data_IF_250539348345
#
_entry.id   IF_250539348345
#
_cell.length_a   1.000
_cell.length_b   1.000
_cell.length_c   1.000
_cell.angle_alpha   90.00
_cell.angle_beta   90.00
_cell.angle_gamma   90.00
#
_symmetry.space_group_name_H-M   'P 1'
#
loop_
_entity.id
_entity.type
_entity.pdbx_description
1 polymer ?
#
# COMPACT_ATOMS: atom_id res chain seq x y z
N UNK A 1 2.22 18.31 47.15
CA UNK A 1 4.01 19.24 46.85
C UNK A 1 4.68 18.53 45.56
N UNK A 2 5.38 19.17 44.80
CA UNK A 2 6.05 18.90 43.65
C UNK A 2 7.65 18.70 43.60
N UNK A 3 8.20 17.64 42.97
CA UNK A 3 9.39 17.04 43.51
C UNK A 3 10.00 17.23 41.23
N UNK A 4 11.05 17.73 40.74
CA UNK A 4 11.20 17.85 40.05
C UNK A 4 12.85 17.74 39.86
N UNK A 5 13.35 16.91 40.90
CA UNK A 5 14.46 16.62 40.89
C UNK A 5 14.73 15.38 41.54
N UNK A 6 15.69 15.02 42.65
CA UNK A 6 15.73 14.64 44.03
C UNK A 6 15.05 14.89 45.43
N UNK A 7 14.47 14.12 45.95
CA UNK A 7 14.04 14.45 47.49
C UNK A 7 14.87 13.13 48.23
N UNK A 8 15.05 13.58 49.17
CA UNK A 8 15.68 12.31 50.30
C UNK A 8 15.43 11.81 51.73
N UNK A 9 15.02 11.23 52.34
CA UNK A 9 14.60 11.36 53.77
C UNK A 9 15.00 10.32 54.49
N UNK A 10 15.02 9.82 55.78
CA UNK A 10 14.96 9.31 56.97
C UNK A 10 14.29 9.28 57.78
N UNK A 11 13.50 8.69 58.47
CA UNK A 11 12.79 8.77 59.71
C UNK A 11 12.17 9.76 59.60
N UNK A 12 11.28 10.68 58.24
CA UNK A 12 10.59 11.45 58.13
C UNK A 12 9.23 11.47 58.17
N UNK A 13 8.56 12.20 59.27
CA UNK A 13 7.11 12.41 58.39
C UNK A 13 6.67 13.53 57.78
N UNK A 14 5.98 13.33 56.46
CA UNK A 14 5.42 14.09 55.37
C UNK A 14 4.26 14.35 55.16
N UNK A 15 3.09 15.29 56.21
CA UNK A 15 1.88 15.27 56.66
C UNK A 15 1.47 16.82 55.71
N UNK A 16 0.09 16.51 55.47
CA UNK A 16 -0.85 17.44 54.94
C UNK A 16 -0.30 18.06 53.52
N UNK A 17 0.42 16.88 53.05
CA UNK A 17 1.03 17.59 51.74
C UNK A 17 0.81 16.28 50.59
N UNK A 18 -0.26 15.55 50.91
CA UNK A 18 -0.30 14.54 49.82
C UNK A 18 -1.08 15.32 48.66
N UNK A 19 -1.10 15.00 47.51
CA UNK A 19 -0.41 13.72 47.03
C UNK A 19 1.33 14.50 47.06
N UNK A 20 2.40 14.46 47.12
CA UNK A 20 3.56 14.45 46.56
C UNK A 20 3.77 13.99 45.13
N UNK A 21 3.72 15.11 44.33
CA UNK A 21 4.00 14.75 42.67
C UNK A 21 5.32 15.00 42.13
N UNK A 22 6.15 13.81 41.73
CA UNK A 22 7.14 13.48 41.30
C UNK A 22 7.25 13.48 39.51
N UNK A 23 7.42 14.92 39.05
CA UNK A 23 6.91 15.46 37.64
C UNK A 23 8.02 15.45 37.14
N UNK A 24 8.86 14.53 36.01
CA UNK A 24 10.07 14.70 34.81
C UNK A 24 10.77 13.38 35.06
N UNK A 25 11.57 13.18 33.95
CA UNK A 25 11.95 11.93 34.28
C UNK A 25 13.39 11.89 34.97
N UNK A 26 13.71 13.16 35.81
CA UNK A 26 14.61 13.23 37.02
C UNK A 26 14.63 13.26 38.26
N UNK A 27 12.98 13.19 38.37
CA UNK A 27 12.04 13.46 39.72
C UNK A 27 12.23 11.88 40.71
N UNK A 28 13.07 11.90 41.51
CA UNK A 28 12.86 11.13 42.05
C UNK A 28 12.82 11.07 43.47
N UNK A 29 11.95 10.27 44.33
CA UNK A 29 11.85 10.23 45.75
C UNK A 29 13.03 9.07 46.44
N UNK A 30 13.50 9.06 47.45
CA UNK A 30 14.03 8.07 48.23
C UNK A 30 13.87 8.33 49.77
N UNK A 31 13.00 7.20 50.39
CA UNK A 31 12.64 7.25 51.89
C UNK A 31 13.29 5.90 52.90
N UNK A 32 14.33 6.19 53.60
CA UNK A 32 14.30 4.98 54.52
C UNK A 32 13.47 5.37 55.99
N UNK A 33 12.60 4.76 56.48
CA UNK A 33 11.64 4.57 57.64
C UNK A 33 10.65 5.99 57.52
N UNK A 34 9.92 6.44 58.77
CA UNK A 34 8.85 7.10 58.35
C UNK A 34 7.82 6.64 57.49
N UNK A 35 7.18 7.81 56.91
CA UNK A 35 5.85 7.96 55.98
C UNK A 35 5.12 9.02 55.93
N UNK A 36 3.90 8.81 55.23
CA UNK A 36 3.16 10.16 54.68
C UNK A 36 1.76 10.18 55.80
N UNK A 37 1.40 11.06 56.22
CA UNK A 37 0.35 11.61 57.17
C UNK A 37 -0.50 12.38 56.28
N UNK A 38 -2.14 12.54 56.26
CA UNK A 38 -2.70 13.27 55.44
C UNK A 38 -2.84 13.35 54.55
N UNK A 39 -2.75 12.77 53.20
CA UNK A 39 -3.46 12.92 52.10
C UNK A 39 -4.58 13.42 51.89
N UNK A 40 -4.24 14.36 50.83
CA UNK A 40 -5.65 15.00 50.58
C UNK A 40 -7.00 14.11 49.06
N UNK A 41 -5.71 13.13 49.11
CA UNK A 41 -6.46 12.41 47.46
C UNK A 41 -6.21 10.89 47.58
N UNK A 42 -6.42 9.67 46.73
CA UNK A 42 -6.50 8.90 47.02
C UNK A 42 -5.13 7.92 47.05
N UNK A 43 -4.12 8.94 47.01
CA UNK A 43 -2.70 8.30 46.77
C UNK A 43 -1.86 9.00 47.50
N UNK A 44 -0.53 8.47 47.94
CA UNK A 44 0.17 10.06 49.29
C UNK A 44 1.23 10.24 48.12
N UNK A 45 1.56 9.65 46.85
CA UNK A 45 2.18 9.83 45.83
C UNK A 45 2.25 9.75 44.56
N UNK A 46 1.97 11.30 43.91
CA UNK A 46 2.02 10.71 41.83
C UNK A 46 3.51 10.57 41.42
N UNK A 47 3.79 10.04 40.33
CA UNK A 47 5.22 9.89 39.52
C UNK A 47 4.48 9.97 38.14
N UNK A 48 5.27 10.92 37.10
CA UNK A 48 5.42 10.31 35.87
C UNK A 48 6.02 9.14 35.52
N UNK A 49 5.87 8.57 34.48
CA UNK A 49 5.49 7.28 34.07
C UNK A 49 7.24 6.99 34.63
N UNK A 50 8.18 7.54 34.22
CA UNK A 50 9.91 7.89 34.14
C UNK A 50 10.66 8.38 35.56
N UNK A 51 9.82 8.68 36.75
CA UNK A 51 10.16 8.93 37.72
C UNK A 51 10.55 7.78 38.60
N UNK A 52 11.41 8.08 39.39
CA UNK A 52 12.45 6.38 40.73
C UNK A 52 11.41 7.08 41.75
N UNK A 53 10.85 5.61 42.34
CA UNK A 53 10.25 5.94 43.61
C UNK A 53 11.30 4.64 44.11
N UNK A 54 11.49 4.86 45.19
CA UNK A 54 12.18 3.99 46.65
C UNK A 54 12.20 4.13 47.64
N UNK A 55 10.91 3.12 48.47
CA UNK A 55 10.62 3.53 49.56
C UNK A 55 10.75 2.20 50.52
N UNK A 56 11.39 2.41 52.22
CA UNK A 56 11.70 1.29 52.72
C UNK A 56 11.44 1.55 53.75
N UNK A 57 10.32 0.80 54.54
CA UNK A 57 9.74 0.53 55.78
C UNK A 57 9.07 2.35 55.64
N UNK A 58 8.35 2.67 54.92
CA UNK A 58 7.90 3.67 54.66
C UNK A 58 6.26 3.41 55.10
N UNK A 59 5.47 4.47 56.14
CA UNK A 59 4.07 4.03 56.29
C UNK A 59 3.44 4.99 55.76
N UNK A 60 2.79 4.65 54.32
CA UNK A 60 1.26 5.74 53.63
C UNK A 60 0.73 6.14 55.13
N UNK A 61 -0.79 7.01 54.82
CA UNK A 61 -1.93 8.08 55.21
C UNK A 61 -2.69 6.63 55.67
N UNK A 62 -2.27 5.50 54.95
CA UNK A 62 -3.33 3.80 54.93
C UNK A 62 -5.11 4.25 54.46
N UNK A 63 -5.88 3.19 55.06
CA UNK A 63 -7.08 2.93 55.00
C UNK A 63 -7.19 3.04 53.77
N UNK A 64 -7.86 3.68 52.61
CA UNK A 64 -8.44 3.70 51.03
C UNK A 64 -7.16 4.11 50.12
N UNK A 65 -6.11 4.74 50.84
CA UNK A 65 -5.18 5.76 50.10
C UNK A 65 -3.90 4.59 49.92
N UNK A 66 -3.69 4.70 48.36
CA UNK A 66 -2.80 4.26 47.87
C UNK A 66 -1.31 4.75 48.40
N UNK A 67 -0.42 4.14 48.77
CA UNK A 67 1.03 4.41 49.05
C UNK A 67 1.91 5.50 47.57
N UNK A 68 1.76 4.88 46.21
CA UNK A 68 1.82 5.50 44.98
C UNK A 68 1.07 5.26 43.97
N UNK A 69 0.78 6.41 43.42
CA UNK A 69 0.82 5.76 41.80
C UNK A 69 1.60 6.45 40.66
N UNK A 70 1.97 5.31 39.79
CA UNK A 70 2.31 6.18 38.49
C UNK A 70 1.53 6.28 36.99
N UNK A 71 1.88 7.45 36.38
CA UNK A 71 0.93 7.89 35.62
C UNK A 71 1.52 8.05 34.29
N UNK A 72 0.83 7.93 33.16
CA UNK A 72 1.13 7.75 31.82
C UNK A 72 0.52 9.09 31.37
N UNK A 73 0.73 10.29 31.11
CA UNK A 73 0.21 11.65 30.92
C UNK A 73 -0.55 11.68 29.68
N UNK A 74 0.16 11.15 28.85
CA UNK A 74 -0.87 11.00 27.71
C UNK A 74 0.21 9.56 26.17
N UNK A 75 -0.34 9.11 25.71
CA UNK A 75 -0.08 8.12 25.12
C UNK A 75 -0.21 8.33 23.51
N UNK A 76 0.07 8.09 22.57
CA UNK A 76 -0.37 7.91 21.26
C UNK A 76 0.77 6.96 20.70
N UNK A 77 -0.48 5.98 20.02
CA UNK A 77 0.38 4.82 19.16
C UNK A 77 0.11 5.40 17.72
N UNK A 78 1.46 4.63 17.13
CA UNK A 78 1.59 5.30 15.75
C UNK A 78 1.63 4.10 14.79
N UNK A 79 1.10 4.13 13.74
CA UNK A 79 0.49 2.89 13.23
C UNK A 79 1.52 3.36 11.62
N UNK A 80 1.21 2.06 10.67
CA UNK A 80 1.98 3.10 9.26
C UNK A 80 0.50 3.56 8.15
N UNK A 81 -0.56 3.41 8.87
CA UNK A 81 -1.67 4.14 7.73
C UNK A 81 -2.61 4.11 8.98
N UNK A 82 -3.62 4.75 8.30
CA UNK A 82 -5.17 5.00 8.65
C UNK A 82 -6.30 3.94 8.68
N UNK A 83 -6.90 3.89 8.83
CA UNK A 83 -7.67 3.18 8.92
C UNK A 83 -7.37 1.48 9.50
N UNK A 84 -6.35 1.38 10.40
CA UNK A 84 -6.16 -0.05 11.00
C UNK A 84 -7.00 0.01 12.26
N UNK A 85 -8.18 -1.24 12.27
CA UNK A 85 -8.41 -1.34 13.43
C UNK A 85 -7.53 -2.33 14.22
N UNK A 86 -7.93 -2.47 15.32
CA UNK A 86 -7.59 -3.73 16.52
C UNK A 86 -7.86 -3.19 17.88
N UNK A 87 -7.74 -4.45 18.91
CA UNK A 87 -8.18 -4.26 19.94
C UNK A 87 -7.13 -4.17 21.34
N UNK A 88 -7.68 -2.91 22.24
CA UNK A 88 -6.53 -2.67 23.41
C UNK A 88 -7.31 -3.71 24.51
N UNK A 89 -6.50 -4.30 25.18
CA UNK A 89 -6.88 -5.25 26.66
C UNK A 89 -6.03 -4.91 27.30
N UNK A 90 -7.06 -4.80 29.30
CA UNK A 90 -6.35 -4.64 29.91
C UNK A 90 -5.70 -3.41 30.63
N UNK A 91 -6.34 -2.42 29.72
CA UNK A 91 -5.81 -0.90 30.03
C UNK A 91 -6.10 -0.38 31.21
N UNK A 92 -5.46 0.16 32.03
CA UNK A 92 -6.07 0.76 33.01
C UNK A 92 -6.36 -0.24 34.33
N UNK A 93 -6.30 0.39 35.82
CA UNK A 93 -6.60 -0.42 36.63
C UNK A 93 -8.23 -1.14 37.14
N UNK A 94 -9.26 -1.00 35.72
CA UNK A 94 -10.09 -1.32 35.57
C UNK A 94 -10.27 -2.23 34.63
N UNK A 95 -9.02 -3.02 33.36
CA UNK A 95 -8.31 -4.07 32.83
C UNK A 95 -9.28 -3.91 31.69
N UNK A 96 -9.69 -2.45 31.39
CA UNK A 96 -10.50 -2.12 30.29
C UNK A 96 -10.15 -3.14 28.32
N UNK A 97 -11.01 -2.95 27.79
CA UNK A 97 -10.91 -3.58 26.92
C UNK A 97 -11.57 -2.16 26.06
N UNK A 98 -10.87 -1.95 25.08
CA UNK A 98 -11.27 -0.83 23.75
C UNK A 98 -10.39 -1.22 22.70
N UNK A 99 -11.60 -1.16 21.86
CA UNK A 99 -11.79 -1.10 19.95
C UNK A 99 -10.91 0.14 19.68
N UNK A 100 -10.24 -0.02 18.64
CA UNK A 100 -9.55 1.02 18.15
C UNK A 100 -9.14 1.26 16.56
N UNK A 101 -9.34 2.78 15.87
CA UNK A 101 -9.12 2.87 14.79
C UNK A 101 -8.17 3.68 14.61
N UNK A 102 -7.00 3.41 13.47
CA UNK A 102 -6.23 4.51 13.00
C UNK A 102 -6.89 5.74 12.52
N UNK A 103 -6.13 7.15 13.11
CA UNK A 103 -6.11 7.88 12.07
C UNK A 103 -6.05 8.56 10.72
N UNK A 104 -6.15 9.43 9.99
CA UNK A 104 -5.70 9.35 8.70
C UNK A 104 -3.47 9.77 8.87
N UNK A 105 -3.05 10.16 9.81
CA UNK A 105 -2.00 10.09 10.40
C UNK A 105 -1.13 8.91 10.85
N UNK A 106 -2.15 7.65 10.46
CA UNK A 106 -1.91 6.72 11.26
C UNK A 106 -2.00 6.92 12.99
N UNK A 107 -1.90 7.85 13.72
CA UNK A 107 -2.29 7.77 15.29
C UNK A 107 -3.45 7.40 15.79
N UNK A 108 -3.02 6.59 17.03
CA UNK A 108 -4.43 6.39 17.99
C UNK A 108 -4.25 7.27 19.43
N UNK A 109 -4.90 7.99 20.37
CA UNK A 109 -4.72 8.54 21.27
C UNK A 109 -5.45 7.35 22.25
N UNK A 110 -4.66 6.66 23.04
CA UNK A 110 -5.04 6.06 23.75
C UNK A 110 -5.58 6.87 24.86
N UNK A 111 -7.24 6.59 25.43
CA UNK A 111 -8.19 6.63 26.26
C UNK A 111 -7.27 6.89 28.16
N UNK A 112 -7.22 7.49 28.24
CA UNK A 112 -7.62 8.08 29.81
C UNK A 112 -7.67 7.00 31.00
N UNK A 113 -8.19 6.36 32.13
CA UNK A 113 -8.86 5.94 32.96
C UNK A 113 -10.24 6.27 33.34
N UNK A 114 -10.27 7.27 33.38
CA UNK A 114 -11.11 8.18 33.35
C UNK A 114 -11.14 9.47 31.87
N UNK A 115 -12.36 10.23 31.65
CA UNK A 115 -13.07 10.78 30.71
C UNK A 115 -12.04 12.17 30.37
N UNK A 116 -11.50 12.36 31.28
CA UNK A 116 -10.21 13.39 31.43
C UNK A 116 -9.10 12.95 32.78
N UNK A 117 -7.61 13.03 32.24
CA UNK A 117 -6.58 12.54 33.22
C UNK A 117 -6.25 11.74 32.44
N UNK A 118 -4.76 11.64 33.78
CA UNK A 118 -4.00 10.48 33.03
C UNK A 118 -4.06 8.88 32.98
N UNK A 119 -3.23 8.31 32.56
CA UNK A 119 -3.67 6.31 32.54
C UNK A 119 -2.66 6.23 33.57
N UNK A 120 -3.36 5.50 34.88
CA UNK A 120 -1.99 4.98 35.67
C UNK A 120 -1.87 3.71 35.25
N UNK A 121 -0.35 3.45 35.26
CA UNK A 121 -0.42 2.02 34.92
C UNK A 121 0.69 1.43 35.82
N UNK A 122 0.98 1.54 37.27
CA UNK A 122 1.39 1.33 38.21
C UNK A 122 0.88 1.89 39.44
N UNK A 123 0.27 0.87 40.41
CA UNK A 123 -0.18 1.44 42.10
C UNK A 123 0.93 0.62 43.04
N UNK A 124 1.33 1.30 44.45
CA UNK A 124 1.62 0.77 45.03
C UNK A 124 0.99 1.10 46.17
N UNK A 125 0.47 -0.18 46.81
CA UNK A 125 -0.25 -0.20 48.06
C UNK A 125 0.16 -0.25 49.28
N UNK A 126 -0.30 0.47 50.61
CA UNK A 126 0.09 0.41 51.67
C UNK A 126 0.56 -0.90 52.50
N UNK A 127 0.12 -1.74 51.88
CA UNK A 127 0.73 -3.52 52.20
C UNK A 127 1.90 -3.88 52.03
N UNK A 128 2.54 -2.92 50.90
CA UNK A 128 3.57 -3.21 50.03
C UNK A 128 3.29 -4.10 48.98
N UNK A 129 1.98 -4.80 48.26
CA UNK A 129 1.66 -4.51 47.05
C UNK A 129 1.67 -4.13 46.11
N UNK A 130 2.32 -4.28 45.04
CA UNK A 130 2.09 -3.89 43.64
C UNK A 130 1.10 -4.37 42.43
N UNK A 131 0.48 -3.77 41.84
CA UNK A 131 -0.44 -4.16 40.90
C UNK A 131 0.10 -3.47 39.78
N UNK A 132 0.34 -3.74 38.84
CA UNK A 132 0.86 -3.38 37.01
C UNK A 132 0.02 -4.01 36.16
N UNK A 133 -0.13 -2.81 35.62
CA UNK A 133 -0.42 -2.72 34.81
C UNK A 133 -0.07 -3.88 33.13
N UNK A 134 -1.13 -5.18 32.62
CA UNK A 134 -0.34 -5.41 31.85
C UNK A 134 -1.37 -5.59 30.66
N UNK A 135 -1.68 -4.49 29.80
CA UNK A 135 -2.36 -4.15 28.75
C UNK A 135 -1.39 -4.74 27.24
N UNK A 136 -2.59 -5.42 26.40
CA UNK A 136 -1.75 -5.35 24.99
C UNK A 136 -2.66 -5.11 24.33
N UNK A 137 -2.04 -5.15 22.92
CA UNK A 137 -2.51 -4.54 21.40
C UNK A 137 -2.72 -5.86 20.75
N UNK A 138 -3.89 -6.33 20.15
CA UNK A 138 -4.28 -7.64 19.39
C UNK A 138 -4.94 -6.91 18.21
N UNK A 139 -5.35 -8.74 17.51
CA UNK A 139 -6.41 -8.42 16.26
C UNK A 139 -6.28 -6.95 15.53
N UNK A 140 -4.50 -6.32 15.38
CA UNK A 140 -4.58 -5.59 14.41
C UNK A 140 -4.32 -5.84 12.55
N UNK A 141 -5.56 -5.41 12.08
CA UNK A 141 -5.78 -5.67 10.88
C UNK A 141 -6.07 -4.37 10.04
N UNK A 142 -5.05 -4.31 9.17
CA UNK A 142 -4.85 -3.36 7.83
C UNK A 142 -5.22 -3.33 6.79
N UNK A 143 -6.50 -2.74 5.92
CA UNK A 143 -7.36 -2.66 4.60
C UNK A 143 -6.72 -1.97 3.64
N UNK A 144 -6.24 -2.60 2.87
CA UNK A 144 -5.80 -1.16 1.35
C UNK A 144 -6.15 -1.81 0.11
N UNK A 145 -5.54 -0.92 -0.67
CA UNK A 145 -6.13 -1.39 -2.23
C UNK A 145 -5.04 -2.56 -2.51
N UNK A 146 -4.17 -2.57 -1.90
CA UNK A 146 -3.11 -3.83 -2.28
C UNK A 146 -3.41 -5.35 -1.75
N UNK A 147 -4.30 -4.86 -0.59
CA UNK A 147 -5.13 -6.17 0.25
C UNK A 147 -5.04 -5.93 1.69
N UNK A 148 -5.38 -7.10 2.43
CA UNK A 148 -5.08 -6.62 4.14
C UNK A 148 -3.93 -7.49 4.57
N UNK A 149 -3.43 -6.79 5.57
CA UNK A 149 -2.35 -6.49 6.19
C UNK A 149 -2.58 -6.86 7.99
N UNK A 150 -1.71 -7.95 8.09
CA UNK A 150 -2.00 -8.08 10.15
C UNK A 150 -0.68 -7.28 10.72
N UNK A 151 -0.99 -6.77 11.78
CA UNK A 151 -0.06 -6.46 13.06
C UNK A 151 0.39 -7.43 13.67
N UNK A 152 1.87 -7.45 14.65
CA UNK A 152 2.60 -8.30 15.68
C UNK A 152 1.32 -7.69 17.00
N UNK A 153 0.41 -8.83 17.30
CA UNK A 153 0.44 -8.44 18.40
C UNK A 153 1.35 -8.47 19.82
N UNK A 154 1.05 -7.74 20.93
CA UNK A 154 1.98 -8.25 22.04
C UNK A 154 1.38 -7.02 23.34
N UNK A 155 2.14 -6.84 23.83
CA UNK A 155 2.40 -5.68 24.98
C UNK A 155 2.25 -4.60 24.38
N UNK A 156 1.24 -3.42 24.77
CA UNK A 156 1.26 -2.11 24.50
C UNK A 156 2.29 -1.21 25.76
N UNK A 157 3.21 -1.12 25.21
CA UNK A 157 4.70 -0.38 25.87
C UNK A 157 3.94 1.20 26.84
N UNK A 158 4.70 1.22 27.85
CA UNK A 158 3.80 1.95 28.94
C UNK A 158 4.89 3.60 28.43
N UNK A 159 4.95 3.76 27.10
CA UNK A 159 5.80 4.80 26.79
C UNK A 159 4.58 5.88 25.69
N UNK A 160 5.09 7.32 25.91
CA UNK A 160 4.51 8.36 25.25
C UNK A 160 4.31 7.70 23.63
N UNK A 161 4.75 7.32 23.00
CA UNK A 161 4.81 6.91 21.55
C UNK A 161 5.32 5.99 21.12
N UNK A 162 4.44 4.65 21.15
CA UNK A 162 5.08 3.42 20.92
C UNK A 162 4.10 3.22 19.29
N UNK A 163 5.44 2.52 18.63
CA UNK A 163 5.25 1.89 16.85
C UNK A 163 4.88 0.55 17.26
N UNK A 164 3.65 0.59 16.22
CA UNK A 164 3.37 -1.04 16.02
C UNK A 164 3.85 -1.22 14.67
N UNK A 165 4.56 -2.23 15.04
CA UNK A 165 5.03 -3.20 13.89
C UNK A 165 4.33 -4.06 12.89
N UNK A 166 4.29 -3.91 11.34
CA UNK A 166 3.75 -4.86 10.82
C UNK A 166 4.95 -5.63 9.90
N UNK A 167 5.16 -7.10 10.46
CA UNK A 167 6.36 -7.86 9.71
C UNK A 167 6.15 -8.48 8.66
N UNK A 168 4.33 -8.38 8.10
CA UNK A 168 4.40 -8.82 6.90
C UNK A 168 3.24 -8.28 5.92
N UNK A 169 4.23 -7.05 5.23
CA UNK A 169 3.72 -6.29 4.58
C UNK A 169 4.48 -6.38 2.89
N UNK A 170 3.79 -6.04 1.88
CA UNK A 170 4.87 -5.70 0.83
C UNK A 170 5.74 -4.58 0.49
N UNK A 171 6.80 -4.74 -0.51
CA UNK A 171 7.82 -3.58 -0.45
C UNK A 171 7.92 -3.63 -2.19
N UNK A 172 6.69 -3.06 -2.57
CA UNK A 172 6.50 -2.88 -4.14
C UNK A 172 7.35 -1.48 -4.68
N UNK A 173 8.30 -1.79 -5.70
CA UNK A 173 8.92 -0.53 -6.08
C UNK A 173 8.68 -0.83 -8.14
N UNK A 174 8.61 0.00 -9.19
CA UNK A 174 9.18 0.04 -10.41
C UNK A 174 10.78 -0.17 -10.37
N UNK A 175 11.54 -1.41 -10.98
CA UNK A 175 12.70 -1.62 -10.88
C UNK A 175 13.27 -1.40 -12.48
N UNK A 176 12.25 -1.10 -13.79
CA UNK A 176 12.00 -1.07 -14.97
C UNK A 176 11.09 -0.09 -15.46
N UNK A 177 11.79 0.49 -16.99
CA UNK A 177 10.71 0.92 -17.66
C UNK A 177 11.23 0.65 -19.25
N UNK A 178 11.04 -0.05 -20.15
CA UNK A 178 11.99 -0.58 -20.85
C UNK A 178 10.73 -0.42 -22.27
N UNK A 179 11.15 0.01 -23.60
CA UNK A 179 10.65 0.94 -24.96
C UNK A 179 10.87 -0.95 -25.62
N UNK A 180 9.60 -1.86 -25.76
CA UNK A 180 10.30 -2.46 -26.69
C UNK A 180 9.97 -2.82 -28.40
N UNK A 181 9.02 -1.81 -28.72
CA UNK A 181 8.73 -1.49 -29.56
C UNK A 181 8.48 -0.12 -30.14
N UNK A 182 9.07 0.19 -31.69
CA UNK A 182 9.12 1.82 -32.05
C UNK A 182 7.99 2.57 -31.91
N UNK A 183 8.33 3.95 -32.29
CA UNK A 183 7.24 4.59 -31.67
C UNK A 183 7.19 5.87 -32.69
N UNK A 184 6.06 6.19 -33.19
CA UNK A 184 6.01 7.61 -33.90
C UNK A 184 4.84 8.16 -33.28
N UNK A 185 4.60 9.59 -34.36
CA UNK A 185 3.53 9.75 -34.46
C UNK A 185 2.48 9.83 -34.67
N UNK A 186 1.64 9.38 -33.73
CA UNK A 186 -0.15 8.83 -34.03
C UNK A 186 -0.11 7.59 -34.00
N UNK A 187 0.95 6.80 -33.46
CA UNK A 187 1.11 5.21 -32.93
C UNK A 187 1.55 5.29 -31.37
N UNK A 188 1.26 4.24 -31.14
CA UNK A 188 1.85 3.89 -29.75
C UNK A 188 2.84 3.05 -29.32
N UNK A 189 4.22 3.70 -28.57
CA UNK A 189 4.99 3.08 -28.23
C UNK A 189 4.25 1.64 -27.62
N UNK A 190 5.28 0.45 -27.30
CA UNK A 190 5.03 -0.94 -26.39
C UNK A 190 5.85 -0.85 -25.09
N UNK A 191 5.52 -0.40 -23.98
CA UNK A 191 6.22 -0.49 -22.95
C UNK A 191 6.64 -1.56 -22.06
N UNK A 192 7.30 -1.94 -21.52
CA UNK A 192 7.23 -3.23 -20.29
C UNK A 192 7.42 -2.53 -18.92
N UNK A 193 6.81 -2.19 -17.84
CA UNK A 193 7.32 -1.56 -16.56
C UNK A 193 7.34 -3.15 -15.80
N UNK A 194 8.67 -3.29 -15.15
CA UNK A 194 8.82 -4.27 -14.81
C UNK A 194 8.80 -4.01 -13.02
N UNK A 195 7.74 -4.37 -12.31
CA UNK A 195 7.19 -4.24 -10.47
C UNK A 195 8.08 -4.96 -9.85
N UNK A 196 8.67 -4.98 -8.83
CA UNK A 196 8.78 -5.78 -7.73
C UNK A 196 8.65 -5.48 -6.05
N UNK A 197 8.74 -7.01 -5.42
CA UNK A 197 8.24 -6.92 -4.34
C UNK A 197 9.19 -7.24 -3.56
N UNK A 198 9.97 -6.72 -2.83
CA UNK A 198 11.00 -6.96 -2.16
C UNK A 198 10.50 -7.36 -0.72
N UNK A 199 9.07 -7.25 -0.40
CA UNK A 199 8.26 -7.38 0.92
C UNK A 199 7.77 -8.99 1.14
N UNK A 200 7.36 -9.35 2.27
CA UNK A 200 7.25 -10.35 3.06
C UNK A 200 5.76 -10.70 2.92
N UNK A 201 5.10 -10.26 2.12
CA UNK A 201 3.44 -10.18 1.94
C UNK A 201 3.18 -9.97 0.51
N UNK A 202 2.09 -10.52 0.16
CA UNK A 202 1.63 -10.11 -1.31
C UNK A 202 1.11 -8.88 -1.20
N UNK A 203 1.08 -8.59 -2.52
CA UNK A 203 0.32 -7.05 -2.98
C UNK A 203 -1.14 -8.01 -4.04
N UNK A 204 -1.70 -8.50 -3.76
CA UNK A 204 -2.88 -9.28 -4.53
C UNK A 204 -3.24 -10.15 -3.86
N UNK A 205 -4.22 -10.97 -5.15
CA UNK A 205 -4.64 -12.01 -4.76
C UNK A 205 -4.73 -13.13 -6.50
N UNK A 206 -4.28 -13.97 -6.42
CA UNK A 206 -3.90 -14.87 -7.52
C UNK A 206 -5.13 -15.45 -7.87
N UNK A 207 -5.85 -15.22 -7.13
CA UNK A 207 -7.36 -16.31 -7.01
C UNK A 207 -8.21 -15.42 -7.66
N UNK A 208 -7.98 -14.10 -7.28
CA UNK A 208 -8.84 -12.88 -7.58
C UNK A 208 -8.60 -12.36 -9.21
N UNK A 209 -9.96 -12.01 -9.90
CA UNK A 209 -9.57 -11.09 -11.10
C UNK A 209 -9.38 -9.98 -11.32
N UNK A 210 -8.69 -8.94 -10.11
CA UNK A 210 -8.38 -7.74 -10.17
C UNK A 210 -7.45 -7.87 -9.45
N UNK A 211 -6.46 -7.15 -10.83
CA UNK A 211 -4.97 -6.83 -10.14
C UNK A 211 -4.56 -5.84 -9.05
N UNK A 212 -4.28 -5.64 -8.36
CA UNK A 212 -4.34 -4.98 -7.04
C UNK A 212 -3.38 -3.52 -7.07
N UNK A 213 -2.05 -4.14 -8.07
CA UNK A 213 -0.90 -2.90 -7.81
C UNK A 213 -0.89 -1.43 -8.96
N UNK A 214 -1.61 -1.14 -8.81
CA UNK A 214 -1.99 0.03 -10.07
C UNK A 214 -0.51 0.63 -10.44
N UNK A 215 -0.20 1.30 -11.73
CA UNK A 215 0.56 1.49 -12.35
C UNK A 215 0.31 2.61 -12.57
N UNK A 216 1.20 4.11 -12.38
CA UNK A 216 0.82 5.22 -12.66
C UNK A 216 2.31 6.15 -13.29
N UNK A 217 2.26 6.52 -14.86
CA UNK A 217 3.46 7.07 -15.53
C UNK A 217 3.29 8.47 -15.67
N UNK A 218 4.00 9.29 -15.76
CA UNK A 218 4.55 10.56 -16.73
C UNK A 218 5.35 10.57 -17.78
N UNK A 219 4.80 11.94 -18.27
CA UNK A 219 5.30 12.21 -19.76
C UNK A 219 5.72 13.91 -19.26
N UNK A 220 7.03 13.98 -19.09
CA UNK A 220 7.41 15.86 -18.41
C UNK A 220 6.48 15.62 -17.34
N UNK A 221 5.89 16.49 -16.74
CA UNK A 221 4.95 17.03 -15.79
C UNK A 221 3.77 16.36 -15.66
N UNK A 222 2.94 16.00 -16.84
CA UNK A 222 2.11 15.44 -17.24
C UNK A 222 1.68 13.93 -17.25
N UNK A 223 0.58 13.55 -16.88
CA UNK A 223 0.04 12.24 -16.89
C UNK A 223 0.44 11.69 -18.33
N UNK A 224 1.04 10.54 -18.29
CA UNK A 224 1.36 10.02 -19.75
C UNK A 224 -0.05 9.65 -19.98
N UNK A 225 -0.28 9.81 -21.69
CA UNK A 225 -1.48 9.21 -22.71
C UNK A 225 -0.97 7.44 -22.62
N UNK A 226 -1.05 6.92 -21.97
CA UNK A 226 -1.17 4.97 -21.87
C UNK A 226 -2.53 4.28 -21.83
N UNK A 227 -2.33 2.94 -22.51
CA UNK A 227 -3.41 2.14 -22.58
C UNK A 227 -3.02 0.85 -21.95
N UNK A 228 -3.80 0.11 -20.97
CA UNK A 228 -4.93 0.61 -20.39
C UNK A 228 -4.30 1.77 -19.19
N UNK A 229 -5.24 2.88 -18.95
CA UNK A 229 -5.33 3.92 -17.92
C UNK A 229 -4.20 4.01 -17.09
N UNK A 230 -4.45 2.49 -16.47
CA UNK A 230 -3.71 2.46 -15.48
C UNK A 230 -3.79 1.03 -15.18
N UNK A 231 -2.75 0.12 -15.91
CA UNK A 231 -1.95 -1.02 -15.77
C UNK A 231 -1.87 -1.69 -14.78
N UNK A 232 -2.51 -2.86 -14.50
CA UNK A 232 -1.99 -3.21 -12.56
C UNK A 232 -1.56 -4.58 -13.04
N UNK A 233 -0.81 -4.95 -12.04
CA UNK A 233 -0.59 -6.68 -11.83
C UNK A 233 -0.78 -6.66 -10.44
N UNK A 234 -0.92 -7.69 -9.61
CA UNK A 234 -0.67 -8.64 -8.53
C UNK A 234 1.30 -8.92 -8.35
N UNK A 235 1.36 -8.34 -7.39
CA UNK A 235 2.67 -8.62 -7.50
C UNK A 235 3.04 -9.83 -5.98
N UNK A 236 3.29 -10.73 -5.75
CA UNK A 236 3.24 -11.88 -4.58
C UNK A 236 4.83 -11.58 -4.10
N UNK A 237 4.78 -12.37 -3.35
CA UNK A 237 6.13 -11.81 -1.60
C UNK A 237 7.36 -12.40 -2.70
N UNK A 238 8.32 -11.23 -2.91
CA UNK A 238 9.65 -11.86 -3.49
C UNK A 238 9.41 -12.04 -5.22
N UNK A 239 8.37 -11.69 -5.77
CA UNK A 239 8.60 -12.46 -7.17
C UNK A 239 8.59 -10.73 -7.77
N UNK A 240 8.86 -10.77 -9.16
CA UNK A 240 8.93 -9.64 -9.98
C UNK A 240 8.21 -10.05 -11.45
N UNK A 241 7.56 -9.01 -11.60
CA UNK A 241 6.10 -9.15 -12.54
C UNK A 241 6.60 -8.03 -13.94
N UNK A 242 6.08 -8.46 -15.07
CA UNK A 242 6.35 -7.25 -15.97
C UNK A 242 4.97 -6.61 -16.26
N UNK A 243 4.84 -5.81 -16.55
CA UNK A 243 3.09 -4.93 -16.97
C UNK A 243 3.34 -4.34 -18.56
N UNK A 244 2.72 -5.10 -19.81
CA UNK A 244 2.77 -4.62 -21.03
C UNK A 244 1.80 -3.46 -20.87
N UNK A 245 2.60 -1.83 -21.25
CA UNK A 245 1.54 -0.68 -21.42
C UNK A 245 1.71 -0.35 -22.85
N UNK A 246 0.81 0.37 -23.65
CA UNK A 246 1.09 1.05 -24.86
C UNK A 246 1.36 2.83 -24.15
N UNK A 247 2.08 3.48 -24.95
CA UNK A 247 2.74 4.67 -24.95
C UNK A 247 2.11 5.54 -25.71
N UNK A 248 1.75 6.61 -25.91
CA UNK A 248 1.42 7.85 -27.18
C UNK A 248 1.81 9.32 -26.90
N UNK A 249 2.55 9.79 -27.20
CA UNK A 249 2.99 10.97 -27.61
C UNK A 249 2.65 11.70 -28.30
N UNK A 250 2.12 12.95 -28.24
CA UNK A 250 1.68 14.22 -29.61
C UNK A 250 2.65 14.79 -30.15
N UNK A 251 3.86 15.19 -29.18
CA UNK A 251 4.85 16.22 -29.88
C UNK A 251 5.82 15.71 -30.88
N UNK A 252 6.83 16.14 -31.56
CA UNK A 252 8.10 15.68 -32.63
C UNK A 252 9.27 15.96 -31.07
N UNK A 253 10.33 15.21 -30.69
CA UNK A 253 11.27 15.20 -30.17
C UNK A 253 11.33 13.83 -29.19
N UNK A 254 12.28 14.85 -28.18
CA UNK A 254 12.41 13.64 -27.23
C UNK A 254 11.70 13.55 -25.86
N UNK A 255 11.29 12.03 -25.97
CA UNK A 255 10.58 12.15 -24.44
C UNK A 255 10.96 10.99 -23.51
N UNK A 256 10.58 11.06 -22.19
CA UNK A 256 10.85 9.83 -21.40
C UNK A 256 9.56 9.43 -20.62
N UNK A 257 9.52 8.35 -20.03
CA UNK A 257 8.77 7.85 -19.18
C UNK A 257 8.83 7.90 -18.03
N UNK A 258 8.42 8.03 -17.18
CA UNK A 258 8.55 7.54 -15.44
C UNK A 258 7.54 7.23 -15.11
N UNK A 259 7.36 5.65 -14.56
CA UNK A 259 6.20 5.19 -14.26
C UNK A 259 6.80 4.85 -12.61
N UNK A 260 5.61 4.78 -11.67
CA UNK A 260 5.61 4.38 -10.15
C UNK A 260 4.41 3.49 -9.81
N UNK A 261 4.73 2.54 -9.17
CA UNK A 261 3.50 2.06 -8.24
C UNK A 261 2.71 2.87 -7.67
N UNK A 262 1.46 2.62 -7.92
CA UNK A 262 0.45 3.60 -7.05
C UNK A 262 -0.01 3.08 -5.70
N UNK A 263 0.51 4.02 -4.81
CA UNK A 263 0.46 3.41 -3.98
C UNK A 263 -0.99 3.59 -2.63
N UNK A 264 -1.67 2.74 -1.72
CA UNK A 264 -2.92 3.21 -1.48
C UNK A 264 -2.60 4.41 -0.47
N UNK A 265 -3.85 4.87 -0.88
CA UNK A 265 -4.09 6.54 -0.09
C UNK A 265 -3.72 6.40 1.80
N UNK A 266 -3.89 5.16 2.19
CA UNK A 266 -4.65 5.12 3.49
C UNK A 266 -2.89 4.75 4.19
N UNK A 267 -1.67 4.83 3.37
CA UNK A 267 -0.57 5.43 4.23
C UNK A 267 -0.38 6.30 4.89
N UNK A 268 -0.05 6.37 5.58
CA UNK A 268 0.23 7.74 6.78
C UNK A 268 1.85 7.88 7.02
N UNK A 269 2.70 6.84 7.08
CA UNK A 269 4.07 6.83 6.85
C UNK A 269 5.02 6.57 5.60
N UNK A 270 5.29 7.53 4.85
CA UNK A 270 5.87 7.64 3.67
C UNK A 270 7.08 5.81 3.57
N UNK A 271 7.03 5.35 2.56
CA UNK A 271 7.86 4.53 2.07
C UNK A 271 7.48 2.78 2.90
N UNK A 272 6.39 2.63 3.55
CA UNK A 272 6.39 1.82 4.19
C UNK A 272 5.52 0.28 3.51
N UNK A 273 4.60 1.11 2.39
CA UNK A 273 4.79 -0.60 1.49
C UNK A 273 5.85 -0.18 0.34
N UNK A 274 6.77 0.80 0.29
CA UNK A 274 7.67 1.04 -0.72
C UNK A 274 7.46 2.01 -1.58
N UNK A 275 7.51 2.16 -2.90
CA UNK A 275 7.24 3.16 -3.75
C UNK A 275 8.03 3.67 -4.60
N UNK A 276 8.20 4.41 -5.33
CA UNK A 276 9.47 5.37 -6.05
C UNK A 276 9.37 5.11 -7.70
N UNK A 277 9.80 5.56 -8.43
CA UNK A 277 9.49 6.06 -9.85
C UNK A 277 10.81 5.61 -10.46
N UNK A 278 11.06 4.89 -11.45
CA UNK A 278 12.18 4.86 -12.75
C UNK A 278 11.46 5.76 -14.14
N UNK A 279 12.59 6.01 -14.40
CA UNK A 279 12.36 6.66 -16.00
C UNK A 279 13.33 5.53 -17.06
N UNK A 280 12.45 5.63 -17.86
CA UNK A 280 12.78 4.88 -19.44
C UNK A 280 13.99 5.48 -19.88
N UNK A 281 14.28 4.93 -20.72
CA UNK A 281 15.71 5.84 -22.37
C UNK A 281 14.61 6.50 -22.65
N UNK A 282 15.29 7.64 -23.01
CA UNK A 282 15.07 8.30 -24.02
C UNK A 282 14.51 7.87 -25.34
N UNK A 283 13.25 8.08 -25.53
CA UNK A 283 12.33 7.80 -27.06
C UNK A 283 12.42 9.55 -28.59
N UNK A 284 12.62 8.98 -29.48
CA UNK A 284 12.72 9.94 -29.97
C UNK A 284 11.20 9.89 -31.04
N UNK A 285 10.44 10.58 -31.08
CA UNK A 285 8.94 10.59 -31.33
C UNK A 285 9.38 11.63 -32.65
N UNK A 286 9.27 11.15 -33.79
CA UNK A 286 8.89 11.79 -35.28
C UNK A 286 7.52 10.89 -35.86
N UNK A 287 7.24 11.92 -37.00
CA UNK A 287 6.59 11.51 -37.91
C UNK A 287 6.76 10.63 -38.78
N UNK A 288 5.93 9.55 -39.15
CA UNK A 288 6.43 8.35 -39.57
C UNK A 288 6.96 8.82 -41.10
N UNK A 289 7.81 7.68 -41.31
CA UNK A 289 8.18 8.51 -42.91
C UNK A 289 7.08 8.25 -44.10
N UNK A 290 7.02 9.47 -44.73
CA UNK A 290 6.24 9.25 -45.88
C UNK A 290 6.35 8.07 -46.98
N UNK A 291 5.55 7.90 -47.53
CA UNK A 291 5.84 6.80 -48.50
C UNK A 291 6.77 7.15 -50.11
N UNK A 292 7.04 6.40 -50.56
CA UNK A 292 8.08 6.97 -51.64
C UNK A 292 7.37 8.15 -52.42
N UNK A 293 7.71 9.51 -52.17
CA UNK A 293 6.85 10.56 -53.77
C UNK A 293 6.71 9.32 -54.92
N UNK A 294 5.25 9.52 -54.95
CA UNK A 294 4.65 9.18 -55.80
C UNK A 294 4.00 7.63 -55.67
N UNK A 295 3.52 7.57 -54.48
CA UNK A 295 2.86 6.07 -53.98
C UNK A 295 2.28 6.25 -52.71
N UNK A 296 0.49 6.69 -53.40
CA UNK A 296 -0.13 7.34 -52.68
C UNK A 296 -0.49 6.16 -51.96
N UNK A 297 -1.84 5.73 -51.08
CA UNK A 297 -1.93 4.75 -50.02
C UNK A 297 -3.20 4.07 -51.06
N UNK A 298 -3.85 4.95 -51.49
CA UNK A 298 -4.72 4.51 -52.98
C UNK A 298 -3.96 3.89 -53.51
N UNK A 299 -2.54 4.28 -54.54
CA UNK A 299 -2.11 3.60 -55.44
C UNK A 299 -1.86 1.93 -55.04
N UNK A 300 -1.77 2.12 -53.76
CA UNK A 300 -0.86 0.95 -53.81
C UNK A 300 -2.55 -0.34 -53.26
N UNK A 301 -3.56 -0.14 -52.90
CA UNK A 301 -4.88 -0.17 -52.77
C UNK A 301 -5.28 -0.70 -53.95
N UNK A 302 -5.47 -0.20 -54.93
CA UNK A 302 -5.82 0.10 -56.67
C UNK A 302 -4.38 -1.25 -57.07
N UNK A 303 -3.07 -1.17 -56.79
CA UNK A 303 -2.16 -2.03 -57.30
C UNK A 303 -2.87 -3.50 -56.63
N UNK A 304 -3.07 -3.37 -55.81
CA UNK A 304 -3.64 -5.05 -55.26
C UNK A 304 -4.93 -5.66 -55.30
N UNK A 305 -5.82 -4.72 -55.51
CA UNK A 305 -6.81 -4.71 -56.24
C UNK A 305 -6.82 -5.40 -57.82
N UNK A 306 -6.04 -4.78 -58.36
CA UNK A 306 -5.65 -5.11 -59.62
C UNK A 306 -5.42 -6.48 -59.78
N UNK A 307 -3.94 -6.69 -58.98
CA UNK A 307 -3.72 -8.55 -59.12
C UNK A 307 -4.75 -9.17 -58.43
N UNK A 308 -5.53 -9.13 -57.45
CA UNK A 308 -6.47 -9.99 -56.87
C UNK A 308 -7.40 -9.89 -58.07
N UNK A 309 -7.91 -9.21 -58.44
CA UNK A 309 -9.36 -8.98 -59.60
C UNK A 309 -8.43 -9.83 -61.06
N UNK A 310 -7.41 -9.29 -61.50
CA UNK A 310 -7.24 -10.28 -62.32
C UNK A 310 -6.84 -11.32 -62.28
N UNK A 311 -6.34 -11.76 -60.92
CA UNK A 311 -6.11 -13.48 -60.27
C UNK A 311 -7.51 -14.24 -60.52
N UNK A 312 -8.51 -13.23 -60.09
CA UNK A 312 -9.90 -14.03 -59.85
C UNK A 312 -10.27 -14.29 -61.20
N UNK A 313 -10.05 -12.81 -62.37
CA UNK A 313 -10.63 -12.96 -63.62
C UNK A 313 -10.31 -14.68 -64.36
N UNK A 314 -8.67 -14.52 -63.87
CA UNK A 314 -7.75 -15.63 -64.45
C UNK A 314 -8.51 -17.08 -64.28
N UNK A 315 -8.83 -17.35 -62.67
CA UNK A 315 -9.49 -18.23 -62.36
C UNK A 315 -10.46 -18.75 -62.67
N UNK A 316 -11.40 -17.78 -62.80
CA UNK A 316 -12.62 -17.80 -63.27
C UNK A 316 -13.13 -18.79 -64.83
N UNK A 317 -12.07 -17.59 -65.66
CA UNK A 317 -12.09 -18.25 -67.20
C UNK A 317 -11.32 -19.49 -67.19
N UNK A 318 -10.42 -19.74 -66.14
CA UNK A 318 -9.83 -21.56 -66.31
C UNK A 318 -10.82 -22.34 -65.68
N UNK A 319 -11.83 -21.92 -65.21
CA UNK A 319 -13.07 -22.78 -64.45
C UNK A 319 -13.81 -23.09 -65.93
N UNK A 320 -14.40 -21.83 -66.48
CA UNK A 320 -15.10 -21.73 -67.45
C UNK A 320 -14.85 -22.92 -68.28
N UNK A 321 -13.19 -22.47 -68.97
CA UNK A 321 -12.73 -23.42 -70.15
C UNK A 321 -12.63 -25.16 -69.58
N UNK A 322 -13.06 -25.82 -68.55
CA UNK A 322 -13.50 -26.99 -68.61
C UNK A 322 -14.43 -27.47 -68.74
N UNK A 323 -15.36 -26.31 -69.14
CA UNK A 323 -17.10 -27.07 -69.05
C UNK A 323 -17.70 -26.48 -70.04
N UNK A 324 -16.69 -27.07 -71.36
CA UNK A 324 -17.67 -27.00 -72.70
C UNK A 324 -17.58 -28.36 -73.33
N UNK A 325 -18.81 -29.46 -73.31
CA UNK A 325 -18.81 -30.96 -74.31
C UNK A 325 -18.64 -29.83 -75.84
N UNK A 326 -18.31 -30.88 -76.55
CA UNK A 326 -18.29 -30.19 -78.01
C UNK A 326 -19.79 -30.73 -78.60
N UNK A 327 -20.54 -30.12 -78.93
CA UNK A 327 -21.63 -29.82 -80.12
C UNK A 327 -21.33 -30.30 -81.36
N UNK A 328 -21.29 -31.75 -82.38
CA UNK A 328 -21.10 -31.34 -83.30
C UNK A 328 -22.51 -31.30 -84.06
N UNK A 329 -22.27 -30.74 -84.91
CA UNK A 329 -23.49 -30.79 -86.07
C UNK A 329 -23.05 -31.64 -87.24
N UNK A 330 -24.22 -32.76 -87.31
CA UNK A 330 -24.37 -33.13 -88.93
C UNK A 330 -25.05 -32.56 -89.78
N UNK A 331 -24.67 -32.12 -90.80
CA UNK A 331 -25.45 -31.66 -92.04
C UNK A 331 -25.48 -32.85 -92.88
N UNK A 332 -26.98 -33.84 -92.87
CA UNK A 332 -27.46 -34.52 -93.93
C UNK A 332 -27.65 -33.87 -95.01
N UNK A 333 -27.47 -34.38 -96.54
CA UNK A 333 -27.69 -33.53 -97.52
C UNK A 333 -28.34 -34.44 -98.41
N UNK A 334 -29.48 -34.56 -98.49
CA UNK A 334 -30.34 -35.42 -98.86
C UNK A 334 -30.00 -34.89 -100.39
N UNK A 335 -30.88 -35.93 -101.46
CA UNK A 335 -30.91 -36.57 -102.69
C UNK A 335 -30.53 -35.77 -103.49
N UNK A 336 -30.10 -36.84 -104.82
CA UNK A 336 -29.75 -37.00 -106.30
C UNK A 336 -28.05 -37.58 -106.70
N UNK A 337 -28.59 -39.11 -107.18
CA UNK A 337 -29.46 -39.83 -107.55
C UNK A 337 -29.46 -40.97 -108.23
N UNK A 338 -30.24 -42.00 -108.21
CA UNK A 338 -30.26 -43.31 -109.22
C UNK A 338 -29.92 -42.76 -110.45
N UNK A 339 -28.51 -43.70 -110.76
CA UNK A 339 -28.37 -43.82 -112.23
C UNK A 339 -27.71 -45.23 -111.94
N UNK A 340 -27.99 -46.15 -112.61
CA UNK A 340 -27.45 -47.65 -113.54
C UNK A 340 -26.62 -48.35 -112.93
N UNK A 341 -26.64 -49.89 -112.39
CA UNK A 341 -26.36 -51.04 -113.29
C UNK A 341 -24.89 -50.68 -114.25
N UNK A 342 -23.99 -51.11 -113.78
CA UNK A 342 -23.32 -52.35 -113.90
C UNK A 342 -22.04 -52.40 -113.31
#
# INVERSE_FOLDING_TARGET
MTINGAFSATNTIVSASGPVALAGNTASISMNGGGFDGSRDDHDIVADTDAQISLNNVEGTGGIVDLWERQLASQVIQFPGSGITFNLTGVGPQERTLQGLSMVDGTYVVPANYQQGPRIVEIGYGDGTIWTENATVSDIEWFTAWGTYYGTNGDLEKITNPAIQFDMIPQISVTSVEITKEAHLGKRATVMVTLSNTGSADAGNPDDLIDSVAIECYDGENRADISPTYPAADVMAGETVGVELKWGHAQEGNATLVCSPLTPSQIAIEGTLGGGSIQSKIVVWSTAPEAPPGMSPMLISFLVALVVGLGLVAYFTAIHARDEPTRTIVIERDELDDLDDL
#
